data_IF_103708367529
#
_entry.id   IF_103708367529
#
_cell.length_a   1.000
_cell.length_b   1.000
_cell.length_c   1.000
_cell.angle_alpha   90.00
_cell.angle_beta   90.00
_cell.angle_gamma   90.00
#
_symmetry.space_group_name_H-M   'P 1'
#
loop_
_entity.id
_entity.type
_entity.pdbx_description
1 polymer ?
#
# COMPACT_ATOMS: atom_id res chain seq x y z
N UNK A 1 -31.47 33.28 54.99
CA UNK A 1 -31.64 34.05 53.24
C UNK A 1 -30.01 34.42 52.60
N UNK A 2 -29.12 34.64 53.22
CA UNK A 2 -27.74 35.25 52.89
C UNK A 2 -27.18 33.82 52.69
N UNK A 3 -26.87 32.89 53.53
CA UNK A 3 -26.27 32.03 53.28
C UNK A 3 -27.14 30.69 51.88
N UNK A 4 -27.99 30.76 51.91
CA UNK A 4 -29.01 30.71 50.42
C UNK A 4 -28.24 31.24 48.97
N UNK A 5 -28.30 32.53 49.50
CA UNK A 5 -27.94 33.15 48.36
C UNK A 5 -26.43 32.71 47.76
N UNK A 6 -25.63 32.55 49.07
CA UNK A 6 -24.04 32.12 48.61
C UNK A 6 -23.89 31.05 48.20
N UNK A 7 -24.68 29.67 48.48
CA UNK A 7 -25.02 28.39 48.36
C UNK A 7 -25.34 28.86 46.48
N UNK A 8 -26.18 29.04 46.29
CA UNK A 8 -26.59 29.34 44.88
C UNK A 8 -25.44 29.95 43.90
N UNK A 9 -25.15 31.09 44.72
CA UNK A 9 -24.01 31.75 43.72
C UNK A 9 -22.64 31.09 43.09
N UNK A 10 -22.36 29.98 44.55
CA UNK A 10 -21.08 29.37 44.45
C UNK A 10 -21.46 28.09 42.96
N UNK A 11 -22.93 27.67 43.45
CA UNK A 11 -23.35 26.39 42.43
C UNK A 11 -22.90 27.02 41.03
N UNK A 12 -23.65 28.44 40.52
CA UNK A 12 -23.41 28.79 39.23
C UNK A 12 -22.22 29.39 39.10
N UNK A 13 -21.20 30.17 39.61
CA UNK A 13 -19.88 30.15 39.65
C UNK A 13 -19.12 28.69 38.98
N UNK A 14 -19.66 27.24 39.81
CA UNK A 14 -19.06 25.92 39.68
C UNK A 14 -19.58 25.29 38.12
N UNK A 15 -20.85 25.73 37.65
CA UNK A 15 -21.45 25.26 36.42
C UNK A 15 -20.80 26.07 35.28
N UNK A 16 -20.45 27.36 35.37
CA UNK A 16 -19.89 28.46 34.61
C UNK A 16 -18.79 28.21 34.25
N UNK A 17 -18.09 27.71 35.56
CA UNK A 17 -16.27 26.89 35.41
C UNK A 17 -15.92 25.84 34.45
N UNK A 18 -16.54 24.78 35.37
CA UNK A 18 -17.06 23.53 34.39
C UNK A 18 -17.39 23.39 32.65
N UNK A 19 -18.49 24.06 32.53
CA UNK A 19 -18.77 23.75 30.91
C UNK A 19 -18.42 24.99 30.41
N UNK A 20 -17.89 25.98 31.40
CA UNK A 20 -17.32 27.47 30.64
C UNK A 20 -15.41 26.63 30.05
N UNK A 21 -14.64 25.64 30.69
CA UNK A 21 -13.83 25.33 30.38
C UNK A 21 -14.13 24.18 29.30
N UNK A 22 -14.64 23.12 29.31
CA UNK A 22 -15.18 21.82 28.30
C UNK A 22 -15.29 22.50 27.56
N UNK A 23 -16.13 24.06 27.00
CA UNK A 23 -16.35 24.37 25.91
C UNK A 23 -15.53 25.04 25.11
N UNK A 24 -14.50 25.94 25.85
CA UNK A 24 -13.17 26.28 25.67
C UNK A 24 -12.07 25.06 24.70
N UNK A 25 -12.34 23.98 25.64
CA UNK A 25 -11.36 23.08 24.91
C UNK A 25 -12.06 22.35 24.27
N UNK A 26 -13.28 21.99 23.50
CA UNK A 26 -14.15 21.97 22.84
C UNK A 26 -13.58 22.58 21.35
N UNK A 27 -13.95 24.00 21.64
CA UNK A 27 -13.37 24.68 20.40
C UNK A 27 -12.17 25.16 20.11
N UNK A 28 -10.86 24.71 20.79
CA UNK A 28 -9.86 24.88 21.03
C UNK A 28 -9.28 23.63 20.05
N UNK A 29 -10.11 22.15 20.66
CA UNK A 29 -10.36 21.05 19.62
C UNK A 29 -10.66 21.34 17.88
N UNK A 30 -11.53 21.56 18.04
CA UNK A 30 -12.27 21.84 16.58
C UNK A 30 -11.00 22.87 15.52
N UNK A 31 -11.02 24.10 16.33
CA UNK A 31 -9.95 24.81 15.89
C UNK A 31 -8.89 24.01 15.12
N UNK A 32 -8.05 23.69 16.11
CA UNK A 32 -7.02 22.95 16.03
C UNK A 32 -7.15 21.44 14.97
N UNK A 33 -8.29 20.96 14.91
CA UNK A 33 -8.35 19.91 14.15
C UNK A 33 -8.86 20.43 12.79
N UNK A 34 -9.91 21.66 12.41
CA UNK A 34 -9.76 22.44 11.02
C UNK A 34 -8.51 22.45 10.88
N UNK A 35 -7.57 23.51 11.27
CA UNK A 35 -6.45 23.68 10.79
C UNK A 35 -5.63 22.46 10.19
N UNK A 36 -5.15 21.35 11.37
CA UNK A 36 -4.76 20.08 10.55
C UNK A 36 -4.95 19.87 9.56
N UNK A 37 -6.18 19.50 9.55
CA UNK A 37 -7.06 19.04 8.40
C UNK A 37 -6.51 19.54 6.95
N UNK A 38 -7.04 20.99 7.22
CA UNK A 38 -5.88 22.02 6.62
C UNK A 38 -4.56 21.80 5.81
N UNK A 39 -3.90 21.69 6.63
CA UNK A 39 -2.26 21.52 6.72
C UNK A 39 -2.18 20.12 5.67
N UNK A 40 -2.72 18.84 6.60
CA UNK A 40 -2.76 17.61 5.81
C UNK A 40 -2.80 17.55 4.39
N UNK A 41 -4.26 18.14 3.91
CA UNK A 41 -4.54 17.92 2.89
C UNK A 41 -3.49 18.87 1.89
N UNK A 42 -2.89 20.32 2.25
CA UNK A 42 -2.12 20.73 1.74
C UNK A 42 -0.96 20.42 1.65
N UNK A 43 -0.29 19.16 2.34
CA UNK A 43 0.83 18.47 2.71
C UNK A 43 0.67 17.32 1.07
N UNK A 44 -0.76 16.31 1.65
CA UNK A 44 -0.97 15.35 0.37
C UNK A 44 -0.63 15.76 -0.98
N UNK A 45 -1.50 16.98 -1.29
CA UNK A 45 -1.04 17.98 -2.69
C UNK A 45 0.08 18.21 -2.97
N UNK A 46 0.96 18.43 -2.34
CA UNK A 46 1.95 19.17 -3.01
C UNK A 46 2.84 17.56 -2.56
N UNK A 47 2.66 16.88 -1.95
CA UNK A 47 3.77 15.33 -1.88
C UNK A 47 2.86 14.64 -3.50
N UNK A 48 1.66 14.57 -3.53
CA UNK A 48 1.06 14.00 -4.91
C UNK A 48 1.28 14.75 -6.41
N UNK A 49 1.39 15.91 -6.23
CA UNK A 49 1.91 17.36 -7.50
C UNK A 49 3.55 16.56 -7.91
N UNK A 50 4.30 15.75 -6.83
CA UNK A 50 5.65 15.68 -7.17
C UNK A 50 5.59 14.33 -8.25
N UNK A 51 4.71 13.79 -8.37
CA UNK A 51 4.45 12.35 -8.86
C UNK A 51 3.61 12.76 -10.67
N UNK A 52 4.39 12.94 -11.68
CA UNK A 52 4.22 13.20 -12.96
C UNK A 52 3.53 12.62 -13.65
N UNK A 53 3.26 11.05 -13.09
CA UNK A 53 2.39 9.93 -13.49
C UNK A 53 1.15 9.78 -13.00
N UNK A 54 0.67 10.67 -12.20
CA UNK A 54 -0.43 10.57 -11.24
C UNK A 54 -1.70 11.25 -12.16
N UNK A 55 -2.77 10.77 -12.09
CA UNK A 55 -3.79 11.25 -12.68
C UNK A 55 -4.70 12.63 -11.98
N UNK A 56 -4.99 13.51 -12.53
CA UNK A 56 -5.41 15.02 -11.59
C UNK A 56 -6.58 15.17 -11.53
N UNK A 57 -6.71 13.78 -11.01
CA UNK A 57 -8.56 13.62 -11.10
C UNK A 57 -7.82 12.74 -8.98
N UNK A 58 -7.18 12.02 -9.40
CA UNK A 58 -6.85 11.42 -8.17
C UNK A 58 -6.12 12.28 -6.65
N UNK A 59 -5.54 13.28 -7.17
CA UNK A 59 -4.56 14.14 -6.21
C UNK A 59 -5.79 14.67 -5.49
N UNK A 60 -6.98 15.53 -5.94
CA UNK A 60 -7.77 16.41 -4.91
C UNK A 60 -8.78 15.30 -3.84
N UNK A 61 -8.83 14.07 -4.84
CA UNK A 61 -9.43 13.14 -4.11
C UNK A 61 -8.84 12.34 -3.13
N UNK A 62 -8.01 11.82 -2.95
CA UNK A 62 -6.82 11.57 -2.10
C UNK A 62 -6.93 12.36 -0.87
N UNK A 63 -6.38 13.94 -1.29
CA UNK A 63 -6.27 14.73 -0.48
C UNK A 63 -7.62 15.25 0.43
N UNK A 64 -8.94 15.08 -0.25
CA UNK A 64 -9.73 15.40 0.61
C UNK A 64 -10.50 14.35 1.44
N UNK A 65 -10.56 12.94 0.89
CA UNK A 65 -10.65 11.82 1.49
C UNK A 65 -9.84 12.16 2.89
N UNK A 66 -8.18 11.83 2.98
CA UNK A 66 -7.83 12.82 4.46
C UNK A 66 -8.22 13.60 4.87
N UNK A 67 -8.77 14.82 4.66
CA UNK A 67 -9.00 16.13 5.36
C UNK A 67 -10.25 15.86 6.00
N UNK A 68 -11.33 15.26 5.35
CA UNK A 68 -12.39 14.53 5.95
C UNK A 68 -12.13 13.32 6.81
N UNK A 69 -11.64 12.41 7.13
CA UNK A 69 -11.02 11.52 7.81
C UNK A 69 -10.96 12.49 9.59
N UNK A 70 -9.76 13.54 9.28
CA UNK A 70 -9.61 14.29 10.25
C UNK A 70 -10.46 15.21 10.66
N UNK A 71 -11.45 15.57 9.89
CA UNK A 71 -12.72 16.12 10.64
C UNK A 71 -14.06 15.02 11.04
N UNK A 72 -13.71 14.06 10.73
CA UNK A 72 -14.70 13.34 11.27
C UNK A 72 -13.95 12.70 13.02
N UNK A 73 -12.82 12.29 13.09
CA UNK A 73 -12.31 12.26 14.11
C UNK A 73 -12.69 13.36 15.36
N UNK A 74 -11.98 14.48 14.45
CA UNK A 74 -12.13 16.05 15.04
C UNK A 74 -13.72 16.23 16.11
N UNK A 75 -14.73 15.96 14.83
CA UNK A 75 -15.86 16.15 15.45
C UNK A 75 -16.25 15.29 16.67
N UNK A 76 -15.70 13.84 16.77
CA UNK A 76 -15.92 13.48 17.65
C UNK A 76 -15.49 13.40 18.94
N UNK A 77 -13.73 14.11 19.05
CA UNK A 77 -13.56 14.50 19.93
C UNK A 77 -14.24 15.76 20.32
N UNK A 78 -14.87 16.43 20.17
CA UNK A 78 -15.23 18.01 20.17
C UNK A 78 -16.48 17.29 20.54
N UNK A 79 -17.70 16.39 20.17
CA UNK A 79 -18.66 15.85 21.03
C UNK A 79 -18.34 15.13 22.48
N UNK A 80 -17.33 14.29 21.99
CA UNK A 80 -17.14 13.53 23.55
C UNK A 80 -16.29 14.59 24.65
N UNK A 81 -15.79 15.78 24.32
CA UNK A 81 -15.71 16.89 25.15
C UNK A 81 -17.09 17.72 25.71
N UNK A 82 -18.26 17.76 24.87
CA UNK A 82 -19.51 18.06 25.48
C UNK A 82 -20.37 17.43 25.86
N UNK A 83 -20.15 15.99 26.70
CA UNK A 83 -20.33 15.33 27.41
C UNK A 83 -21.41 14.38 26.68
N UNK A 84 -21.23 14.25 25.21
CA UNK A 84 -22.28 13.43 24.19
C UNK A 84 -21.19 12.01 24.56
N UNK A 85 -22.00 10.74 24.26
CA UNK A 85 -21.53 9.72 24.76
C UNK A 85 -21.43 8.73 23.04
N UNK A 86 -20.03 9.33 22.58
CA UNK A 86 -19.67 9.12 21.59
C UNK A 86 -19.11 7.53 20.94
N UNK A 87 -19.53 6.63 22.26
CA UNK A 87 -18.90 4.87 21.84
C UNK A 87 -19.63 4.79 20.98
N UNK A 88 -20.92 4.60 20.50
CA UNK A 88 -21.80 4.26 19.43
C UNK A 88 -21.03 4.72 17.90
N UNK A 89 -20.94 6.08 17.63
CA UNK A 89 -20.32 6.98 16.64
C UNK A 89 -19.26 5.92 16.67
N UNK A 90 -18.10 5.93 17.72
CA UNK A 90 -17.25 5.25 17.20
C UNK A 90 -16.60 4.06 16.93
N UNK A 91 -17.88 3.15 17.62
CA UNK A 91 -18.02 1.81 16.77
C UNK A 91 -18.06 2.13 15.53
N UNK A 92 -19.26 2.61 14.92
CA UNK A 92 -19.74 2.68 13.54
C UNK A 92 -18.66 2.79 12.97
N UNK A 93 -17.94 4.24 13.36
CA UNK A 93 -16.96 4.16 12.17
C UNK A 93 -15.57 3.58 12.44
N UNK A 94 -15.90 2.22 13.45
CA UNK A 94 -14.76 1.61 13.35
C UNK A 94 -15.12 0.19 12.33
N UNK A 95 -16.33 0.26 12.98
CA UNK A 95 -16.83 -1.14 11.50
C UNK A 95 -17.32 -0.55 9.86
N UNK A 96 -17.32 0.81 9.93
CA UNK A 96 -17.09 1.46 8.66
C UNK A 96 -15.24 1.32 7.56
N UNK A 97 -14.86 2.08 9.13
CA UNK A 97 -13.07 1.11 8.65
C UNK A 97 -12.63 0.50 8.76
N UNK A 98 -12.99 -0.95 9.27
CA UNK A 98 -12.94 -2.47 8.87
C UNK A 98 -13.25 -2.62 7.39
N UNK A 99 -14.48 -2.87 7.32
CA UNK A 99 -15.27 -2.79 5.89
C UNK A 99 -14.28 -2.28 4.59
N UNK A 100 -13.77 -0.99 4.69
CA UNK A 100 -13.14 -0.36 3.81
C UNK A 100 -11.56 -0.54 4.12
N UNK A 101 -11.16 -1.14 4.91
CA UNK A 101 -9.83 -1.88 5.02
C UNK A 101 -9.92 -2.98 4.47
N UNK A 102 -11.19 -3.96 4.75
CA UNK A 102 -11.59 -5.47 4.22
C UNK A 102 -11.15 -5.20 2.32
N UNK A 103 -12.15 -4.20 2.03
CA UNK A 103 -12.41 -3.99 0.65
C UNK A 103 -10.86 -3.42 -0.02
N UNK A 104 -10.09 -2.81 0.80
CA UNK A 104 -8.49 -2.85 0.26
C UNK A 104 -7.64 -3.46 0.24
N UNK A 105 -8.03 -4.63 0.88
CA UNK A 105 -6.85 -5.75 1.32
C UNK A 105 -6.20 -6.24 0.36
N UNK A 106 -6.50 -6.32 -0.42
CA UNK A 106 -5.42 -7.15 -1.66
C UNK A 106 -4.88 -5.95 -2.52
N UNK A 107 -5.45 -4.47 -2.93
CA UNK A 107 -4.30 -3.56 -3.13
C UNK A 107 -3.41 -3.71 -1.76
N UNK A 108 -3.69 -3.24 -0.70
CA UNK A 108 -2.57 -3.05 0.52
C UNK A 108 -1.36 -4.33 0.36
N UNK A 109 -2.15 -5.51 0.13
CA UNK A 109 -1.20 -7.02 0.16
C UNK A 109 -0.08 -6.90 -1.40
N UNK A 110 -0.49 -6.56 -2.13
CA UNK A 110 0.04 -6.11 -3.49
C UNK A 110 1.26 -4.55 -3.22
N UNK A 111 1.27 -3.47 -2.13
CA UNK A 111 2.00 -2.48 -2.02
C UNK A 111 2.98 -3.49 -1.14
N UNK A 112 2.60 -4.36 -0.16
CA UNK A 112 3.83 -5.14 0.65
C UNK A 112 4.84 -5.88 0.45
N UNK A 113 4.16 -6.31 -0.71
CA UNK A 113 4.44 -7.38 -1.87
C UNK A 113 5.34 -6.59 -2.82
N UNK A 114 5.40 -5.41 -3.27
CA UNK A 114 6.55 -4.62 -3.83
C UNK A 114 7.34 -4.00 -3.25
N UNK A 115 7.30 -3.58 -1.44
CA UNK A 115 8.21 -3.46 -0.90
C UNK A 115 8.99 -4.43 -0.61
N UNK A 116 8.42 -5.44 -0.21
CA UNK A 116 9.30 -6.71 -0.17
C UNK A 116 10.04 -7.32 -1.19
N UNK A 117 9.80 -6.90 -2.33
CA UNK A 117 10.66 -7.68 -3.85
C UNK A 117 11.47 -6.30 -4.23
N UNK A 118 11.60 -5.04 -3.81
CA UNK A 118 12.22 -3.83 -3.65
C UNK A 118 13.10 -3.99 -2.63
N UNK A 119 13.08 -5.04 -1.72
CA UNK A 119 13.88 -4.76 -0.14
C UNK A 119 14.34 -6.05 -0.47
N UNK A 120 14.11 -6.89 -0.46
CA UNK A 120 14.95 -8.80 -0.56
C UNK A 120 15.32 -9.07 -2.04
N UNK A 121 14.52 -8.37 -2.94
CA UNK A 121 15.78 -8.39 -4.63
C UNK A 121 15.65 -9.67 -5.03
N UNK A 122 14.64 -10.74 -4.62
CA UNK A 122 14.85 -12.23 -5.17
C UNK A 122 15.00 -11.96 -6.92
N UNK A 123 14.73 -11.30 -7.31
CA UNK A 123 15.02 -10.82 -9.14
C UNK A 123 15.21 -9.02 -9.04
N UNK A 124 15.70 -8.95 -10.15
CA UNK A 124 16.02 -7.03 -10.63
C UNK A 124 15.22 -7.08 -11.60
N UNK A 125 15.75 -6.09 -11.92
CA UNK A 125 14.97 -5.18 -13.50
C UNK A 125 16.40 -5.74 -14.72
N UNK A 126 15.74 -6.41 -15.52
CA UNK A 126 16.77 -7.17 -16.64
C UNK A 126 16.93 -8.81 -16.02
N UNK A 127 16.14 -9.36 -15.02
CA UNK A 127 16.34 -10.24 -15.15
C UNK A 127 14.74 -11.23 -15.26
N UNK A 128 15.35 -12.64 -16.31
CA UNK A 128 14.23 -13.41 -16.68
C UNK A 128 13.61 -14.49 -15.94
N UNK A 129 12.94 -14.43 -15.40
CA UNK A 129 11.76 -14.91 -14.20
C UNK A 129 10.85 -16.09 -14.53
N UNK A 130 10.83 -17.10 -13.84
CA UNK A 130 9.42 -18.12 -13.83
C UNK A 130 8.55 -17.96 -12.33
N UNK A 131 7.42 -17.42 -12.31
CA UNK A 131 6.59 -17.16 -11.23
C UNK A 131 5.42 -18.07 -11.11
N UNK A 132 5.32 -19.64 -10.91
CA UNK A 132 4.76 -19.83 -11.16
C UNK A 132 3.59 -20.03 -12.56
N UNK A 133 4.55 -20.14 -13.32
CA UNK A 133 3.82 -20.32 -14.86
C UNK A 133 3.82 -18.55 -15.60
N UNK A 134 4.09 -17.83 -14.53
CA UNK A 134 4.46 -16.41 -15.33
C UNK A 134 5.58 -16.22 -15.27
N UNK A 135 6.13 -16.25 -16.42
CA UNK A 135 7.60 -16.15 -17.55
C UNK A 135 7.42 -14.60 -17.68
N UNK A 136 9.06 -13.91 -17.73
CA UNK A 136 9.00 -13.27 -18.40
C UNK A 136 10.60 -12.60 -18.16
N UNK A 137 10.83 -11.18 -18.99
CA UNK A 137 12.24 -10.49 -18.18
C UNK A 137 11.18 -9.34 -17.76
N UNK A 138 11.79 -8.65 -16.34
CA UNK A 138 11.28 -7.97 -15.91
C UNK A 138 11.63 -6.56 -15.99
N UNK A 139 11.23 -5.66 -16.69
CA UNK A 139 11.19 -4.24 -17.30
C UNK A 139 10.79 -3.08 -16.11
N UNK A 140 9.83 -3.53 -14.75
CA UNK A 140 9.73 -2.32 -13.95
C UNK A 140 9.42 -2.99 -13.13
N UNK A 141 9.73 -2.39 -11.72
CA UNK A 141 8.79 -3.23 -10.14
C UNK A 141 8.52 -2.14 -9.10
N UNK A 142 7.05 -1.79 -9.84
CA UNK A 142 6.12 -0.69 -9.38
C UNK A 142 5.74 -0.72 -7.86
N UNK A 143 4.67 -0.15 -7.65
CA UNK A 143 4.31 -0.12 -6.35
C UNK A 143 3.01 -1.40 -6.22
N UNK A 144 2.41 -1.20 -7.04
CA UNK A 144 1.44 -2.38 -7.13
C UNK A 144 1.68 -3.65 -8.15
N UNK A 145 2.26 -2.98 -8.88
CA UNK A 145 2.49 -4.08 -10.46
C UNK A 145 4.01 -4.60 -10.32
N UNK A 146 4.45 -5.35 -11.07
CA UNK A 146 5.81 -5.99 -11.80
C UNK A 146 5.56 -5.71 -12.89
N UNK A 147 6.10 -5.12 -13.89
CA UNK A 147 6.28 -4.89 -15.41
C UNK A 147 7.28 -5.80 -16.02
N UNK A 148 6.55 -6.50 -17.02
CA UNK A 148 7.68 -7.97 -18.09
C UNK A 148 7.44 -7.61 -19.16
N UNK A 149 8.39 -8.01 -19.90
CA UNK A 149 8.07 -8.55 -21.51
C UNK A 149 8.69 -10.15 -21.58
N UNK A 150 7.44 -10.95 -22.01
CA UNK A 150 7.35 -12.03 -22.29
C UNK A 150 8.51 -12.54 -23.53
N UNK A 151 8.53 -13.78 -23.67
CA UNK A 151 10.08 -13.95 -24.52
C UNK A 151 9.38 -13.81 -26.05
N UNK A 152 7.92 -13.77 -26.30
CA UNK A 152 7.79 -13.69 -27.72
C UNK A 152 7.34 -11.55 -27.86
N UNK A 153 7.85 -11.18 -26.72
CA UNK A 153 7.74 -9.81 -26.45
C UNK A 153 6.12 -8.89 -26.05
N UNK A 154 5.73 -9.81 -25.89
CA UNK A 154 4.40 -9.12 -25.25
C UNK A 154 4.56 -8.33 -24.05
N UNK A 155 3.86 -7.07 -23.69
CA UNK A 155 4.24 -6.71 -22.37
C UNK A 155 3.02 -7.39 -21.18
N UNK A 156 3.22 -7.63 -20.04
CA UNK A 156 2.67 -8.57 -19.36
C UNK A 156 2.75 -7.62 -17.63
N UNK A 157 1.55 -7.07 -17.28
CA UNK A 157 1.73 -6.13 -15.95
C UNK A 157 1.13 -6.94 -15.00
N UNK A 158 2.07 -7.74 -13.77
CA UNK A 158 1.65 -8.66 -13.11
C UNK A 158 1.56 -8.10 -11.38
N UNK A 159 0.90 -8.14 -10.93
CA UNK A 159 0.38 -8.07 -9.10
C UNK A 159 1.20 -8.51 -8.49
N UNK A 160 2.12 -7.57 -7.77
CA UNK A 160 3.27 -8.11 -6.98
C UNK A 160 2.86 -8.94 -5.94
N UNK A 161 1.76 -9.29 -5.53
CA UNK A 161 1.30 -9.93 -4.44
C UNK A 161 1.58 -11.62 -5.26
N UNK A 162 1.30 -11.59 -6.68
CA UNK A 162 1.25 -12.79 -7.53
C UNK A 162 2.70 -13.25 -7.66
N UNK A 163 3.45 -12.56 -7.74
CA UNK A 163 5.04 -12.58 -7.47
C UNK A 163 6.01 -13.57 -6.33
N UNK A 164 5.39 -12.43 -5.34
CA UNK A 164 6.02 -12.60 -4.13
C UNK A 164 5.60 -14.16 -3.02
N UNK A 165 3.97 -14.30 -3.64
CA UNK A 165 3.34 -15.06 -2.74
C UNK A 165 3.69 -17.12 -3.83
N UNK A 166 4.68 -16.98 -4.63
CA UNK A 166 4.71 -18.33 -5.35
C UNK A 166 6.92 -18.39 -5.22
N UNK A 167 6.84 -19.59 -6.02
CA UNK A 167 8.26 -19.84 -5.89
C UNK A 167 8.65 -19.14 -7.22
N UNK A 168 9.94 -18.31 -7.08
CA UNK A 168 10.47 -17.68 -8.34
C UNK A 168 11.38 -18.16 -8.45
N UNK A 169 11.53 -18.69 -10.18
CA UNK A 169 12.64 -18.91 -10.97
C UNK A 169 13.63 -18.06 -10.88
N UNK A 170 14.84 -17.76 -11.06
CA UNK A 170 15.40 -16.67 -11.41
C UNK A 170 16.58 -17.21 -12.56
N UNK A 171 16.21 -17.08 -13.64
CA UNK A 171 17.63 -17.52 -14.67
C UNK A 171 18.80 -16.43 -15.23
N UNK A 172 18.16 -15.66 -14.71
CA UNK A 172 19.73 -14.59 -14.96
C UNK A 172 20.61 -14.30 -13.89
N UNK A 173 19.94 -14.78 -12.46
CA UNK A 173 20.76 -14.23 -11.24
C UNK A 173 22.02 -15.41 -11.10
N UNK A 174 22.50 -16.45 -11.60
CA UNK A 174 23.82 -17.71 -11.75
C UNK A 174 24.39 -16.97 -13.23
N UNK A 175 25.60 -17.39 -13.19
CA UNK A 175 26.13 -16.92 -14.37
C UNK A 175 26.11 -18.26 -15.34
N UNK A 176 26.06 -19.72 -14.78
CA UNK A 176 26.15 -20.75 -15.71
C UNK A 176 24.43 -21.23 -14.74
N UNK A 177 24.04 -22.51 -15.93
CA UNK A 177 22.75 -23.04 -15.92
C UNK A 177 23.03 -24.43 -16.65
N UNK A 178 22.62 -25.17 -16.63
CA UNK A 178 22.65 -27.06 -16.81
C UNK A 178 21.69 -26.78 -18.12
N UNK A 179 21.79 -27.11 -19.44
CA UNK A 179 21.73 -27.26 -20.49
C UNK A 179 21.14 -28.72 -21.18
N UNK A 180 20.01 -28.95 -20.98
CA UNK A 180 19.95 -30.68 -21.53
C UNK A 180 19.54 -30.61 -23.13
N UNK A 181 20.21 -30.74 -23.72
CA UNK A 181 20.12 -30.58 -25.21
C UNK A 181 20.01 -32.36 -25.96
N UNK A 182 19.08 -32.68 -26.48
CA UNK A 182 18.89 -34.63 -26.88
C UNK A 182 18.85 -34.36 -28.62
N UNK A 183 19.78 -34.81 -29.23
CA UNK A 183 19.95 -35.09 -30.34
C UNK A 183 18.89 -36.65 -30.71
N UNK A 184 18.11 -36.38 -32.15
CA UNK A 184 17.62 -37.92 -32.55
C UNK A 184 18.58 -38.18 -33.50
N UNK A 185 19.24 -39.63 -33.66
CA UNK A 185 19.89 -40.16 -34.87
C UNK A 185 19.23 -41.35 -34.95
N UNK A 186 19.68 -41.91 -36.17
CA UNK A 186 18.77 -43.16 -36.88
C UNK A 186 19.12 -43.94 -35.96
N UNK A 187 18.64 -45.52 -36.21
CA UNK A 187 18.85 -46.45 -35.62
C UNK A 187 19.74 -47.35 -36.22
N UNK A 188 20.66 -46.78 -36.98
CA UNK A 188 21.70 -47.49 -38.38
C UNK A 188 22.96 -46.82 -38.12
N UNK A 189 22.80 -45.15 -37.37
CA UNK A 189 24.37 -44.46 -37.17
C UNK A 189 24.81 -44.67 -36.18
N UNK A 190 26.27 -44.52 -36.26
CA UNK A 190 27.25 -44.54 -35.11
C UNK A 190 26.66 -43.94 -33.80
N UNK A 191 26.89 -44.12 -33.18
CA UNK A 191 26.82 -43.91 -31.58
C UNK A 191 27.72 -42.84 -31.14
N UNK A 192 29.13 -43.59 -31.47
CA UNK A 192 30.30 -42.96 -30.54
C UNK A 192 30.46 -41.55 -31.61
N UNK A 193 30.28 -41.66 -32.86
CA UNK A 193 30.59 -40.71 -33.94
C UNK A 193 29.72 -39.34 -33.80
N UNK A 194 28.62 -39.74 -33.74
CA UNK A 194 27.76 -38.66 -33.19
C UNK A 194 27.99 -37.86 -31.88
N UNK A 195 28.26 -38.55 -30.78
CA UNK A 195 28.72 -38.09 -29.93
C UNK A 195 29.50 -37.34 -29.68
N UNK A 196 30.51 -38.04 -30.21
CA UNK A 196 31.87 -36.71 -30.93
C UNK A 196 31.83 -35.79 -31.55
N UNK A 197 31.04 -35.79 -32.66
CA UNK A 197 30.50 -34.56 -33.66
C UNK A 197 29.74 -33.34 -32.58
N UNK A 198 28.86 -34.05 -31.83
CA UNK A 198 28.34 -32.90 -31.01
C UNK A 198 29.26 -32.20 -29.73
N UNK A 199 29.89 -33.41 -29.56
CA UNK A 199 31.00 -32.46 -28.27
C UNK A 199 31.67 -31.73 -29.23
N UNK A 200 32.05 -31.81 -30.30
CA UNK A 200 33.08 -30.75 -30.75
C UNK A 200 32.47 -29.27 -31.19
N UNK A 201 30.77 -29.64 -31.38
CA UNK A 201 30.03 -28.28 -31.80
C UNK A 201 30.25 -27.85 -30.35
N UNK A 202 30.15 -28.35 -29.06
CA UNK A 202 29.44 -27.96 -27.94
C UNK A 202 30.84 -26.86 -27.32
N UNK A 203 32.12 -26.87 -28.04
CA UNK A 203 33.27 -26.46 -27.56
C UNK A 203 33.21 -25.42 -28.18
N UNK A 204 32.88 -25.25 -29.59
CA UNK A 204 32.64 -23.82 -30.21
C UNK A 204 32.33 -22.69 -30.07
#
# INVERSE_FOLDING_TARGET
MEKELASRWHGLIDIATTYGLELIAALVILVFGWWLAGRVQKLILRALDRLPRMDATLKPFLSSLARYAIIAVTLVAVLARLGVQTTSIIAVLGAAGLAIGLALQGTLQNIAAGIMLLLLRPFRVGDYIDAGGISGTVDEIGLFTTDMTTFDGVYRSVPNASLWNTSILNYSRLPTRRMDASVGIAYEDDVERAMALLLDHLKQ
#
